data_IF_973001837173
#
_entry.id   IF_973001837173
#
_cell.length_a   1.000
_cell.length_b   1.000
_cell.length_c   1.000
_cell.angle_alpha   90.00
_cell.angle_beta   90.00
_cell.angle_gamma   90.00
#
_symmetry.space_group_name_H-M   'P 1'
#
loop_
_entity.id
_entity.type
_entity.pdbx_description
1 polymer ?
#
# COMPACT_ATOMS: atom_id res chain seq x y z
N UNK A 1 -11.04 19.48 0.59
CA UNK A 1 -10.08 19.33 -0.59
C UNK A 1 -10.18 17.66 -0.20
N UNK A 2 -10.41 16.94 -1.34
CA UNK A 2 -10.16 15.24 -1.52
C UNK A 2 -8.48 15.49 -1.71
N UNK A 3 -8.19 14.46 -0.98
CA UNK A 3 -5.95 14.21 -1.35
C UNK A 3 -6.24 13.30 -2.79
N UNK A 4 -5.22 13.37 -3.54
CA UNK A 4 -5.09 12.76 -4.84
C UNK A 4 -4.08 10.95 -3.98
N UNK A 5 -5.13 10.07 -4.81
CA UNK A 5 -3.92 9.13 -4.64
C UNK A 5 -3.23 8.64 -6.52
N UNK A 6 -2.14 8.47 -6.06
CA UNK A 6 -1.24 8.24 -7.17
C UNK A 6 -0.77 6.33 -6.72
N UNK A 7 -0.21 6.29 -7.93
CA UNK A 7 0.47 4.56 -7.75
C UNK A 7 1.95 4.39 -8.11
N UNK A 8 2.62 3.79 -6.97
CA UNK A 8 4.44 3.80 -8.33
C UNK A 8 3.80 2.60 -9.20
N UNK A 9 5.11 2.78 -10.01
CA UNK A 9 4.65 1.86 -11.50
C UNK A 9 4.82 0.13 -11.15
N UNK A 10 5.13 0.18 -9.92
CA UNK A 10 4.65 -1.51 -9.65
C UNK A 10 3.61 -1.30 -8.71
N UNK A 11 3.10 -0.91 -8.54
CA UNK A 11 1.40 -0.96 -7.62
C UNK A 11 0.66 -0.78 -8.93
N UNK A 12 0.79 0.00 -10.12
CA UNK A 12 -0.18 -0.08 -10.93
C UNK A 12 -0.10 -1.75 -11.55
N UNK A 13 0.91 -2.18 -11.72
CA UNK A 13 1.31 -3.85 -12.20
C UNK A 13 0.68 -4.97 -10.97
N UNK A 14 0.43 -4.44 -9.59
CA UNK A 14 0.04 -5.20 -8.66
C UNK A 14 -0.94 -5.05 -8.94
N UNK A 15 -2.01 -3.96 -9.14
CA UNK A 15 -3.54 -3.79 -9.25
C UNK A 15 -3.97 -4.32 -10.15
N UNK A 16 -3.83 -4.31 -11.42
CA UNK A 16 -3.92 -5.04 -12.74
C UNK A 16 -3.94 -6.75 -12.76
N UNK A 17 -3.34 -7.28 -11.40
CA UNK A 17 -3.53 -9.03 -11.82
C UNK A 17 -4.41 -8.95 -10.36
N UNK A 18 -5.59 -8.29 -9.80
CA UNK A 18 -6.53 -8.25 -8.87
C UNK A 18 -7.38 -8.63 -9.75
N UNK A 19 -8.35 -10.10 -9.35
CA UNK A 19 -9.77 -10.21 -9.48
C UNK A 19 -11.34 -9.65 -8.84
N UNK A 20 -12.38 -10.33 -9.49
CA UNK A 20 -13.77 -9.00 -8.76
C UNK A 20 -13.13 -8.52 -7.19
N UNK A 21 -13.46 -9.64 -6.58
CA UNK A 21 -13.60 -8.93 -4.86
C UNK A 21 -12.28 -8.31 -4.44
N UNK A 22 -10.99 -8.84 -4.39
CA UNK A 22 -9.65 -8.24 -4.56
C UNK A 22 -9.69 -6.64 -5.10
N UNK A 23 -10.37 -6.62 -6.37
CA UNK A 23 -10.18 -5.23 -7.06
C UNK A 23 -10.79 -4.20 -6.77
N UNK A 24 -12.67 -4.61 -5.92
CA UNK A 24 -14.06 -3.91 -5.77
C UNK A 24 -13.37 -3.14 -4.23
N UNK A 25 -12.42 -4.39 -3.41
CA UNK A 25 -11.84 -3.75 -2.47
C UNK A 25 -10.25 -2.76 -2.22
N UNK A 26 -9.72 -2.83 -3.23
CA UNK A 26 -8.99 -1.71 -3.54
C UNK A 26 -9.75 -0.29 -3.81
N UNK A 27 -10.69 -0.89 -4.54
CA UNK A 27 -10.87 0.64 -5.56
C UNK A 27 -11.79 1.47 -3.92
N UNK A 28 -12.59 0.55 -2.74
CA UNK A 28 -12.97 0.96 -1.79
C UNK A 28 -12.04 1.96 -1.27
N UNK A 29 -10.61 1.14 -0.79
CA UNK A 29 -9.43 1.46 -0.09
C UNK A 29 -9.23 3.47 -0.40
N UNK A 30 -9.33 3.20 -2.19
CA UNK A 30 -8.42 4.24 -2.86
C UNK A 30 -9.56 5.46 -2.13
N UNK A 31 -10.84 5.34 -2.78
CA UNK A 31 -11.97 6.24 -2.71
C UNK A 31 -11.88 6.76 -1.04
N UNK A 32 -11.60 5.89 -0.10
CA UNK A 32 -11.40 5.91 1.79
C UNK A 32 -10.10 6.85 2.01
N UNK A 33 -8.53 6.59 0.80
CA UNK A 33 -7.48 7.73 1.25
C UNK A 33 -8.17 8.59 0.54
N UNK A 34 -8.55 9.00 -0.61
CA UNK A 34 -9.22 10.27 -1.34
C UNK A 34 -10.14 11.43 -0.30
N UNK A 35 -10.46 10.62 0.73
CA UNK A 35 -12.01 11.50 1.69
C UNK A 35 -10.88 11.35 2.89
N UNK A 36 -10.06 10.31 3.60
CA UNK A 36 -9.32 10.76 4.83
C UNK A 36 -8.09 10.63 4.77
N UNK A 37 -7.96 10.56 3.80
CA UNK A 37 -6.32 10.83 3.56
C UNK A 37 -5.05 9.67 4.40
N UNK A 38 -4.42 10.46 5.14
CA UNK A 38 -3.23 8.93 5.89
C UNK A 38 -3.79 8.94 7.71
N UNK A 39 -4.78 9.34 8.02
CA UNK A 39 -5.46 9.37 8.90
C UNK A 39 -6.32 8.00 9.09
N UNK A 40 -6.31 6.99 8.13
CA UNK A 40 -6.83 5.57 8.18
C UNK A 40 -5.40 4.81 8.19
N UNK A 41 -5.72 3.47 8.19
CA UNK A 41 -4.67 2.32 8.22
C UNK A 41 -4.12 2.56 9.53
N UNK A 42 -3.16 0.82 9.20
CA UNK A 42 -2.04 0.88 10.37
C UNK A 42 -0.64 1.41 10.00
N UNK A 43 -0.14 1.93 11.04
CA UNK A 43 1.33 2.91 10.73
C UNK A 43 2.16 2.10 10.68
N UNK A 44 3.20 1.76 9.83
CA UNK A 44 4.30 0.75 9.99
C UNK A 44 5.64 1.47 10.35
N UNK A 45 6.41 0.49 11.04
CA UNK A 45 7.54 0.46 11.59
C UNK A 45 8.48 -0.07 11.08
N UNK A 46 9.84 0.30 11.60
CA UNK A 46 11.02 -0.86 11.29
C UNK A 46 11.31 -2.20 11.61
N UNK A 47 11.09 -3.03 11.06
CA UNK A 47 11.23 -4.42 11.20
C UNK A 47 12.98 -4.95 11.19
N UNK A 48 12.90 -6.00 11.73
CA UNK A 48 14.17 -6.37 11.54
C UNK A 48 14.43 -6.82 10.08
N UNK A 49 13.97 -6.76 9.12
CA UNK A 49 13.57 -6.99 7.65
C UNK A 49 13.59 -5.60 6.52
N UNK A 50 13.05 -4.72 7.06
CA UNK A 50 12.43 -3.52 6.46
C UNK A 50 12.17 -2.59 7.23
N UNK A 51 12.58 -1.31 6.40
CA UNK A 51 12.59 0.11 6.71
C UNK A 51 11.06 0.81 6.47
N UNK A 52 10.40 0.12 6.71
CA UNK A 52 8.42 0.73 6.58
C UNK A 52 7.99 2.22 7.65
N UNK A 53 9.07 2.90 8.46
CA UNK A 53 8.92 3.95 8.96
C UNK A 53 8.60 5.22 7.93
N UNK A 54 7.04 5.70 7.92
CA UNK A 54 6.47 6.51 7.07
C UNK A 54 5.41 6.03 6.20
N UNK A 55 5.40 5.02 6.22
CA UNK A 55 4.47 4.03 5.69
C UNK A 55 3.22 3.48 6.63
N UNK A 56 1.82 3.37 5.90
CA UNK A 56 1.12 2.52 6.30
C UNK A 56 0.15 1.34 5.94
N UNK A 57 -0.68 0.72 6.24
CA UNK A 57 -0.91 -0.08 6.00
C UNK A 57 -2.75 -0.31 5.77
N UNK A 58 -3.24 -0.93 4.66
CA UNK A 58 -4.90 -1.05 4.77
C UNK A 58 -4.93 -2.60 4.16
N UNK A 59 -5.44 -3.28 5.60
CA UNK A 59 -5.53 -4.73 4.99
C UNK A 59 -7.17 -5.17 5.43
N UNK A 60 -7.79 -6.57 4.18
CA UNK A 60 -8.72 -7.13 4.39
C UNK A 60 -7.95 -8.73 4.77
N UNK A 61 -7.89 -9.00 5.69
CA UNK A 61 -7.64 -10.58 6.20
C UNK A 61 -8.41 -11.44 5.81
N UNK A 62 -10.10 -11.21 4.92
CA UNK A 62 -10.79 -12.40 4.78
C UNK A 62 -10.25 -12.74 3.03
N UNK A 63 -10.17 -11.90 2.37
CA UNK A 63 -9.77 -11.32 1.35
C UNK A 63 -8.02 -11.86 1.14
N UNK A 64 -7.28 -12.05 1.84
CA UNK A 64 -6.08 -12.31 2.12
C UNK A 64 -4.84 -11.45 1.40
N UNK A 65 -5.60 -9.81 1.32
CA UNK A 65 -5.16 -8.70 0.59
C UNK A 65 -4.41 -7.40 1.38
N UNK A 66 -3.39 -6.85 0.86
CA UNK A 66 -2.35 -5.66 1.68
C UNK A 66 -2.72 -4.43 0.80
N UNK A 67 -2.61 -3.20 1.17
CA UNK A 67 -2.12 -2.30 0.59
C UNK A 67 -1.18 -1.24 1.28
N UNK A 68 -0.06 -0.99 0.81
CA UNK A 68 0.92 -0.53 1.23
C UNK A 68 0.87 1.26 0.88
N UNK A 69 0.80 2.10 1.44
CA UNK A 69 0.97 3.41 0.95
C UNK A 69 1.48 4.39 1.74
N UNK A 70 1.84 5.91 1.44
CA UNK A 70 2.74 7.27 2.54
C UNK A 70 1.72 7.86 2.04
N UNK A 71 1.74 9.00 2.76
CA UNK A 71 0.93 10.24 2.73
C UNK A 71 2.59 10.95 2.32
N UNK A 72 2.08 11.81 0.77
CA UNK A 72 3.19 12.62 0.76
C UNK A 72 2.70 14.40 0.88
N UNK A 73 3.38 14.97 0.34
CA UNK A 73 3.16 16.03 0.38
C UNK A 73 1.74 17.22 -0.31
N UNK A 74 1.29 17.92 -0.19
CA UNK A 74 0.20 18.51 -0.91
C UNK A 74 -1.25 17.76 -0.82
N UNK A 75 -1.62 17.14 0.29
CA UNK A 75 -2.57 16.56 0.51
C UNK A 75 -2.37 14.89 -0.79
N UNK A 76 -1.42 14.32 -1.33
CA UNK A 76 -0.68 13.40 -1.73
C UNK A 76 -0.79 11.55 -0.94
N UNK A 77 -1.67 11.10 -1.29
CA UNK A 77 -1.29 10.06 -1.28
C UNK A 77 -0.53 8.97 -1.95
N UNK A 78 0.28 8.11 -1.76
CA UNK A 78 1.11 7.16 -3.23
C UNK A 78 0.93 5.39 -2.12
N UNK A 79 0.61 5.01 -3.43
CA UNK A 79 0.47 3.36 -3.06
C UNK A 79 1.58 3.21 -3.61
N UNK A 80 2.33 2.03 -2.84
CA UNK A 80 3.57 1.58 -3.44
C UNK A 80 3.10 -0.18 -3.47
N UNK A 81 2.61 -0.55 -3.09
CA UNK A 81 2.60 -1.99 -3.20
C UNK A 81 1.09 -2.36 -2.91
N UNK A 82 0.24 -3.14 -3.53
CA UNK A 82 -0.80 -3.74 -3.74
C UNK A 82 -0.20 -5.52 -3.50
N UNK A 83 -1.03 -6.37 -3.00
CA UNK A 83 -0.31 -7.62 -2.75
C UNK A 83 -1.72 -8.52 -2.00
N UNK A 84 -2.02 -9.91 -2.84
CA UNK A 84 -2.64 -10.89 -2.25
C UNK A 84 -2.03 -12.01 -1.55
N UNK A 85 -2.14 -12.20 -0.26
CA UNK A 85 -1.00 -12.70 0.49
C UNK A 85 -1.75 -13.93 1.03
N UNK A 86 -1.35 -15.13 1.45
CA UNK A 86 -1.69 -16.13 1.96
C UNK A 86 -1.20 -16.14 3.63
N UNK A 87 -2.13 -16.84 4.14
CA UNK A 87 -1.75 -16.60 6.01
C UNK A 87 -0.05 -16.91 6.20
N UNK A 88 0.63 -17.39 5.65
CA UNK A 88 1.94 -18.02 5.63
C UNK A 88 3.11 -16.83 5.27
N UNK A 89 3.15 -15.99 4.63
CA UNK A 89 3.55 -15.09 3.52
C UNK A 89 3.40 -13.63 3.60
N UNK A 90 3.05 -13.64 5.05
CA UNK A 90 2.61 -12.23 5.70
C UNK A 90 4.02 -11.36 5.71
N UNK A 91 5.23 -12.12 5.62
CA UNK A 91 6.39 -10.89 6.15
C UNK A 91 6.99 -10.62 5.21
N UNK A 92 6.66 -11.54 4.02
CA UNK A 92 7.61 -10.96 2.47
C UNK A 92 6.77 -9.76 1.91
N UNK A 93 5.90 -9.51 2.31
CA UNK A 93 5.47 -7.69 1.66
C UNK A 93 6.25 -6.98 2.20
N UNK A 94 6.20 -6.89 4.12
CA UNK A 94 7.47 -5.93 4.02
C UNK A 94 8.87 -5.59 3.05
N UNK A 95 8.97 -7.18 3.16
CA UNK A 95 10.96 -6.82 2.53
C UNK A 95 11.02 -6.04 0.96
N UNK A 96 9.63 -6.77 0.01
CA UNK A 96 8.91 -6.56 -1.15
C UNK A 96 8.96 -4.75 -1.26
N UNK A 97 7.73 -4.48 -0.41
CA UNK A 97 7.57 -2.84 -0.02
C UNK A 97 9.13 -1.99 0.34
N UNK A 98 10.28 -2.29 1.06
CA UNK A 98 11.39 -1.96 1.55
C UNK A 98 12.26 -1.76 0.59
N UNK A 99 12.13 -2.77 -0.81
CA UNK A 99 13.03 -2.88 -1.93
C UNK A 99 12.66 -2.21 -3.07
N UNK A 100 10.99 -1.95 -2.99
CA UNK A 100 10.43 -0.93 -3.93
C UNK A 100 10.68 0.78 -3.17
N UNK A 101 10.87 1.01 -2.17
CA UNK A 101 11.21 1.85 -1.13
C UNK A 101 12.67 2.80 -1.51
N UNK A 102 13.42 1.73 -1.85
CA UNK A 102 14.73 1.91 -1.53
C UNK A 102 15.33 2.26 -2.87
N UNK A 103 15.08 1.46 -3.99
CA UNK A 103 15.05 2.00 -5.22
C UNK A 103 14.28 3.20 -5.61
N UNK A 104 13.18 3.38 -5.18
CA UNK A 104 12.60 4.88 -5.62
C UNK A 104 13.59 6.06 -4.86
N UNK A 105 14.74 5.74 -4.28
CA UNK A 105 15.35 6.74 -3.54
C UNK A 105 16.52 6.80 -4.37
N UNK A 106 17.13 6.02 -5.25
CA UNK A 106 18.15 6.08 -5.80
C UNK A 106 18.12 6.69 -7.25
N UNK A 107 16.42 6.75 -7.33
CA UNK A 107 16.16 7.59 -8.94
C UNK A 107 15.69 9.14 -8.45
#
# INVERSE_FOLDING_TARGET
MKNKVNFWKEAVKDYKKLDGATKKWVNLAIERLEEKGSSIGKKLGNTQYAKLVGFSELKNQRLGIRLIYRAASDNKIEIIEIVVIGKREAEKVFISADKRISKKTDD
#
